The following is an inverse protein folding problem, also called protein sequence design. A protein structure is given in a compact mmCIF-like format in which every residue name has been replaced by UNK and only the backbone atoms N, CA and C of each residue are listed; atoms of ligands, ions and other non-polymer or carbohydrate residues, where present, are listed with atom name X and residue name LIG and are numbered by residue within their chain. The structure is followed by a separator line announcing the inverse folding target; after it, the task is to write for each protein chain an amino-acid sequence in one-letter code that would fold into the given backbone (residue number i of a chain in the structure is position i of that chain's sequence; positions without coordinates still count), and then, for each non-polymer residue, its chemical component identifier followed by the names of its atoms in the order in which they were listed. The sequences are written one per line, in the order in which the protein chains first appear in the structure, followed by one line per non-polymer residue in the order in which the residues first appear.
data_IF_613269427041
#
_entry.id   IF_613269427041
#
_cell.length_a   1.000
_cell.length_b   1.000
_cell.length_c   1.000
_cell.angle_alpha   90.00
_cell.angle_beta   90.00
_cell.angle_gamma   90.00
#
_symmetry.space_group_name_H-M   'P 1'
#
loop_
_entity.id
_entity.type
_entity.pdbx_description
1 polymer ?
#
# COMPACT_ATOMS: atom_id res chain seq x y z
N UNK A 1 25.48 -21.98 13.42
CA UNK A 1 24.97 -21.11 12.61
C UNK A 1 24.89 -19.88 13.45
N UNK A 2 25.37 -18.96 12.88
CA UNK A 2 25.44 -17.36 13.22
C UNK A 2 23.62 -16.89 12.95
N UNK A 3 23.17 -16.40 14.36
CA UNK A 3 21.88 -15.78 14.34
C UNK A 3 22.63 -13.92 13.82
N UNK A 4 21.61 -13.69 12.79
CA UNK A 4 21.97 -12.27 12.22
C UNK A 4 20.97 -11.88 12.59
N UNK A 5 20.86 -10.59 13.46
CA UNK A 5 20.49 -9.88 14.18
C UNK A 5 20.13 -8.25 13.19
N UNK A 6 18.70 -8.42 12.74
CA UNK A 6 18.41 -7.65 12.12
C UNK A 6 18.04 -6.50 13.15
N UNK A 7 18.50 -5.11 12.59
CA UNK A 7 18.01 -3.92 13.30
C UNK A 7 16.34 -3.59 13.10
N UNK A 8 15.59 -3.85 14.61
CA UNK A 8 13.94 -3.27 14.30
C UNK A 8 14.34 -2.38 14.57
N UNK A 9 13.60 -1.39 14.03
CA UNK A 9 13.32 0.10 13.99
C UNK A 9 11.76 0.61 15.05
N UNK A 10 11.45 1.25 15.65
CA UNK A 10 10.16 1.51 16.38
C UNK A 10 10.23 2.75 15.30
N UNK A 11 9.14 2.37 14.55
CA UNK A 11 8.22 3.33 13.19
C UNK A 11 7.11 4.53 14.36
N UNK A 12 7.07 5.32 13.84
CA UNK A 12 6.11 6.21 14.38
C UNK A 12 4.59 6.03 13.57
N UNK A 13 3.66 6.10 14.90
CA UNK A 13 2.51 5.61 14.26
C UNK A 13 1.66 7.24 14.28
N UNK A 14 1.13 7.57 13.59
CA UNK A 14 0.48 8.95 13.05
C UNK A 14 -1.34 8.38 13.51
N UNK A 15 -1.56 9.48 14.01
CA UNK A 15 -3.24 9.23 14.00
C UNK A 15 -3.83 10.02 12.92
N UNK A 16 -4.84 9.34 11.92
CA UNK A 16 -5.07 10.05 10.70
C UNK A 16 -6.44 10.95 11.23
N UNK A 17 -7.36 10.90 12.33
CA UNK A 17 -8.02 11.49 12.74
C UNK A 17 -8.00 12.87 12.75
N UNK A 18 -6.50 12.88 14.01
CA UNK A 18 -6.12 13.85 14.06
C UNK A 18 -5.45 15.13 13.27
N UNK A 19 -4.81 14.26 12.17
CA UNK A 19 -4.64 14.88 11.15
C UNK A 19 -5.68 15.76 10.16
N UNK A 20 -7.10 14.42 10.39
CA UNK A 20 -8.24 15.86 9.71
C UNK A 20 -8.39 16.94 10.05
N UNK A 21 -8.72 16.63 11.30
CA UNK A 21 -8.55 17.70 12.65
C UNK A 21 -7.66 18.98 12.25
N UNK A 22 -6.69 18.69 12.13
CA UNK A 22 -5.15 19.68 11.52
C UNK A 22 -4.57 19.83 13.43
N UNK A 23 -4.66 18.70 13.62
CA UNK A 23 -3.58 18.83 14.96
C UNK A 23 -2.35 18.86 14.65
N UNK A 24 -1.71 20.29 15.21
CA UNK A 24 -0.65 20.67 14.77
C UNK A 24 0.58 19.69 15.72
N UNK A 25 0.25 19.22 16.49
CA UNK A 25 1.35 17.92 16.87
C UNK A 25 1.36 16.80 16.34
N UNK A 26 0.08 16.19 15.77
CA UNK A 26 0.18 15.14 15.04
C UNK A 26 0.97 15.42 13.86
N UNK A 27 0.58 16.37 13.31
CA UNK A 27 0.90 17.47 11.58
C UNK A 27 2.25 17.44 11.74
N UNK A 28 3.33 17.77 13.04
CA UNK A 28 4.30 17.81 13.41
C UNK A 28 5.32 16.50 13.72
N UNK A 29 4.65 15.77 13.88
CA UNK A 29 5.07 14.18 13.91
C UNK A 29 5.21 13.26 12.87
N UNK A 30 4.54 13.63 11.96
CA UNK A 30 4.18 13.10 10.58
C UNK A 30 5.10 13.98 9.89
N UNK A 31 5.82 15.15 10.13
CA UNK A 31 6.57 15.77 9.47
C UNK A 31 8.18 15.48 9.68
N UNK A 32 8.42 15.22 11.03
CA UNK A 32 9.80 14.47 11.65
C UNK A 32 9.91 13.03 10.93
N UNK A 33 8.67 12.26 11.19
CA UNK A 33 9.01 11.09 10.94
C UNK A 33 9.30 10.66 9.23
N UNK A 34 8.66 11.57 8.41
CA UNK A 34 9.30 12.16 6.83
C UNK A 34 10.42 12.38 7.06
N UNK A 35 11.23 13.25 7.44
CA UNK A 35 12.61 13.94 7.64
C UNK A 35 13.63 12.73 8.25
N UNK A 36 13.03 12.12 9.11
CA UNK A 36 13.97 11.25 9.89
C UNK A 36 14.29 9.77 9.73
N UNK A 37 13.07 9.05 9.29
CA UNK A 37 12.69 7.62 9.09
C UNK A 37 12.72 7.65 7.53
N UNK A 38 11.41 8.55 6.91
CA UNK A 38 11.17 7.85 5.44
C UNK A 38 10.41 7.15 5.75
N UNK A 39 9.32 6.58 6.77
CA UNK A 39 8.61 5.75 6.98
C UNK A 39 7.44 6.24 8.01
N UNK A 40 6.53 5.61 8.42
CA UNK A 40 5.72 5.78 9.51
C UNK A 40 4.39 5.16 9.24
N UNK A 41 3.59 4.33 10.00
CA UNK A 41 2.44 3.52 10.11
C UNK A 41 1.42 4.77 10.16
N UNK A 42 -0.03 4.70 9.49
CA UNK A 42 -0.54 5.63 9.75
C UNK A 42 -2.00 5.06 10.24
N UNK A 43 -2.49 5.15 11.57
CA UNK A 43 -3.71 4.74 12.05
C UNK A 43 -4.57 5.24 11.70
N UNK A 44 -5.45 4.19 11.26
CA UNK A 44 -7.22 4.83 10.63
C UNK A 44 -8.21 3.60 11.71
N UNK A 45 -7.86 3.26 12.93
CA UNK A 45 -8.94 2.29 13.74
C UNK A 45 -9.61 3.55 14.43
N UNK A 46 -9.96 5.15 14.40
CA UNK A 46 -11.01 5.19 14.91
C UNK A 46 -12.34 5.49 14.00
N UNK A 47 -13.59 5.80 14.72
CA UNK A 47 -14.72 5.41 14.38
C UNK A 47 -15.37 5.79 12.63
N UNK A 48 -14.18 6.88 12.00
CA UNK A 48 -14.89 7.91 10.70
C UNK A 48 -14.46 7.27 9.63
N UNK A 49 -13.20 6.18 10.11
CA UNK A 49 -12.34 5.69 9.23
C UNK A 49 -13.29 4.47 8.45
N UNK A 50 -13.99 3.87 9.05
CA UNK A 50 -15.10 2.68 8.20
C UNK A 50 -15.21 2.38 7.20
N UNK A 51 -14.96 3.37 6.41
CA UNK A 51 -15.33 3.16 4.71
C UNK A 51 -14.15 2.84 4.26
N UNK A 52 -12.91 3.92 4.59
CA UNK A 52 -11.48 3.72 4.41
C UNK A 52 -10.78 2.26 4.68
N UNK A 53 -11.29 1.61 5.84
CA UNK A 53 -10.64 0.03 5.93
C UNK A 53 -11.87 -0.66 5.54
N UNK A 54 -13.58 -0.79 5.14
CA UNK A 54 -14.49 -1.28 4.67
C UNK A 54 -13.62 -1.82 2.84
N UNK A 55 -13.43 -0.53 2.45
CA UNK A 55 -12.55 -0.38 1.16
C UNK A 55 -11.41 -1.27 0.80
N UNK A 56 -10.39 -1.15 1.59
CA UNK A 56 -9.02 -1.77 1.99
C UNK A 56 -9.17 -3.57 1.97
N UNK A 57 -10.30 -4.01 2.66
CA UNK A 57 -10.22 -5.07 3.20
C UNK A 57 -11.33 -6.28 1.58
N UNK A 58 -12.04 -5.00 1.12
CA UNK A 58 -12.57 -5.37 -0.41
C UNK A 58 -11.69 -5.71 -1.49
N UNK A 59 -10.38 -4.44 -1.19
CA UNK A 59 -9.62 -4.62 -2.61
C UNK A 59 -8.58 -5.57 -2.01
N UNK A 60 -8.26 -5.99 -1.10
CA UNK A 60 -7.63 -7.41 -0.61
C UNK A 60 -8.76 -8.81 -0.90
N UNK A 61 -9.70 -8.50 -0.94
CA UNK A 61 -10.47 -9.84 -1.55
C UNK A 61 -10.44 -9.88 -3.24
N UNK A 62 -10.45 -8.75 -3.78
CA UNK A 62 -10.32 -8.28 -5.47
C UNK A 62 -8.92 -9.00 -5.87
N UNK A 63 -7.79 -8.71 -5.07
CA UNK A 63 -6.26 -9.09 -5.10
C UNK A 63 -6.40 -10.27 -5.11
N UNK A 64 -7.15 -11.46 -4.09
CA UNK A 64 -6.21 -12.80 -4.14
C UNK A 64 -7.18 -13.23 -5.12
N UNK A 65 -7.69 -13.24 -6.17
CA UNK A 65 -8.10 -13.23 -7.43
C UNK A 65 -7.15 -12.94 -8.42
N UNK A 66 -6.39 -11.88 -8.43
CA UNK A 66 -5.74 -11.33 -9.53
C UNK A 66 -4.34 -11.88 -9.45
N UNK A 67 -3.98 -12.59 -10.74
CA UNK A 67 -2.83 -13.44 -11.39
C UNK A 67 -2.73 -12.08 -12.38
N UNK A 68 -1.33 -11.69 -11.93
CA UNK A 68 -0.84 -10.92 -13.22
C UNK A 68 -0.37 -11.91 -14.83
N UNK A 69 -0.88 -10.89 -15.63
CA UNK A 69 -1.27 -11.74 -16.80
C UNK A 69 0.55 -11.56 -17.24
N UNK A 70 0.87 -12.75 -17.34
CA UNK A 70 2.30 -12.91 -17.76
C UNK A 70 3.12 -13.86 -16.83
N UNK A 71 2.58 -14.65 -15.83
CA UNK A 71 2.82 -15.74 -14.99
C UNK A 71 2.82 -16.92 -15.51
N UNK A 72 2.52 -17.50 -16.56
CA UNK A 72 1.44 -18.65 -17.08
C UNK A 72 3.17 -19.17 -17.70
N UNK A 73 3.79 -20.27 -17.04
CA UNK A 73 4.35 -21.16 -16.90
C UNK A 73 3.65 -22.25 -17.76
N UNK A 74 2.96 -22.39 -18.43
CA UNK A 74 2.13 -22.90 -19.46
C UNK A 74 2.29 -22.56 -20.75
N UNK A 75 2.37 -23.70 -21.71
CA UNK A 75 2.42 -23.90 -23.01
C UNK A 75 1.37 -22.73 -23.93
N UNK A 76 1.60 -21.54 -24.37
CA UNK A 76 0.34 -21.04 -24.81
C UNK A 76 1.12 -21.35 -26.91
N UNK A 77 0.11 -22.26 -26.87
CA UNK A 77 -0.28 -22.05 -28.27
C UNK A 77 -1.71 -21.67 -28.79
N UNK A 78 -1.43 -20.38 -29.36
CA UNK A 78 -2.15 -19.30 -29.89
C UNK A 78 -3.43 -18.86 -28.82
N UNK A 79 -2.62 -17.95 -27.53
CA UNK A 79 -3.57 -17.11 -27.48
C UNK A 79 -3.25 -15.82 -27.92
N UNK A 80 -3.78 -14.94 -28.60
CA UNK A 80 -3.95 -13.40 -28.83
C UNK A 80 -3.81 -12.93 -27.55
N UNK A 81 -3.13 -12.24 -27.21
CA UNK A 81 -3.03 -11.07 -26.16
C UNK A 81 -3.31 -10.01 -25.98
N UNK A 82 -4.33 -9.52 -25.64
CA UNK A 82 -5.21 -8.31 -25.64
C UNK A 82 -4.46 -6.85 -25.29
N UNK A 83 -3.24 -7.06 -26.48
CA UNK A 83 -2.60 -5.59 -26.39
C UNK A 83 -2.31 -5.07 -27.62
N UNK A 84 -2.88 -5.52 -29.03
CA UNK A 84 -2.77 -5.07 -29.89
C UNK A 84 -3.55 -3.87 -30.47
N UNK A 85 -4.29 -3.23 -29.37
CA UNK A 85 -5.19 -1.98 -29.67
C UNK A 85 -4.43 -0.50 -29.37
N UNK A 86 -3.26 -0.39 -28.57
CA UNK A 86 -2.47 1.05 -28.73
C UNK A 86 -1.18 1.30 -29.57
N UNK A 87 -1.70 1.26 -31.03
CA UNK A 87 -0.61 1.79 -31.72
C UNK A 87 -1.58 2.87 -32.26
N UNK A 88 -1.53 4.28 -31.23
CA UNK A 88 -2.09 5.27 -32.29
C UNK A 88 -0.98 6.23 -32.82
N UNK A 89 -0.89 6.09 -33.89
CA UNK A 89 0.16 6.48 -35.13
C UNK A 89 0.47 8.27 -34.64
N UNK A 90 1.86 8.02 -35.15
CA UNK A 90 2.51 9.78 -35.82
C UNK A 90 1.58 10.36 -35.87
#
# INVERSE_FOLDING_TARGET
MAEYEYPVTDLVVVNYNKLQQKDAVEAANMYSACVEQGFFYLDLGDSKSDVILQTVNELFEVTKDYKPLGLDHGNVENQKDGCEGLRVGY
#
